data_IF_292966414772
#
_entry.id   IF_292966414772
#
_cell.length_a   1.000
_cell.length_b   1.000
_cell.length_c   1.000
_cell.angle_alpha   90.00
_cell.angle_beta   90.00
_cell.angle_gamma   90.00
#
_symmetry.space_group_name_H-M   'P 1'
#
loop_
_entity.id
_entity.type
_entity.pdbx_description
1 polymer ?
#
# COMPACT_ATOMS: atom_id res chain seq x y z
N UNK A 1 -6.55 -16.51 25.61
CA UNK A 1 -6.70 -15.53 25.22
C UNK A 1 -8.12 -14.44 26.06
N UNK A 2 -9.11 -15.33 25.99
CA UNK A 2 -10.36 -14.57 27.34
C UNK A 2 -9.86 -14.18 28.68
N UNK A 3 -9.13 -14.97 29.24
CA UNK A 3 -8.69 -14.69 30.38
C UNK A 3 -7.92 -13.53 30.34
N UNK A 4 -6.49 -13.69 29.51
CA UNK A 4 -5.51 -12.72 29.30
C UNK A 4 -6.45 -11.17 28.71
N UNK A 5 -7.19 -11.47 28.10
CA UNK A 5 -8.07 -10.30 27.95
C UNK A 5 -8.36 -9.93 29.34
N UNK A 6 -9.40 -10.44 30.19
CA UNK A 6 -9.90 -10.16 31.14
C UNK A 6 -8.69 -9.29 31.74
N UNK A 7 -7.59 -9.81 32.07
CA UNK A 7 -6.49 -9.44 32.96
C UNK A 7 -5.90 -8.10 32.83
N UNK A 8 -6.20 -8.14 31.40
CA UNK A 8 -5.86 -6.49 30.73
C UNK A 8 -4.83 -6.87 30.10
N UNK A 9 -3.85 -8.01 30.38
CA UNK A 9 -2.99 -8.25 29.26
C UNK A 9 -3.47 -8.70 27.90
N UNK A 10 -3.18 -7.31 26.87
CA UNK A 10 -3.56 -7.50 25.92
C UNK A 10 -3.16 -8.13 24.83
N UNK A 11 -1.54 -8.11 24.71
CA UNK A 11 -0.16 -8.57 23.81
C UNK A 11 -0.89 -10.02 24.06
N UNK A 12 -0.63 -10.72 25.83
CA UNK A 12 -0.62 -12.31 25.56
C UNK A 12 -2.23 -12.75 24.92
N UNK A 13 -3.14 -11.76 24.97
CA UNK A 13 -4.42 -12.13 24.46
C UNK A 13 -4.44 -12.20 22.95
N UNK A 14 -3.33 -11.42 22.33
CA UNK A 14 -3.42 -11.20 20.68
C UNK A 14 -2.97 -12.75 20.58
N UNK A 15 -1.99 -12.88 21.13
CA UNK A 15 -0.89 -14.09 20.83
C UNK A 15 -1.75 -15.57 21.24
N UNK A 16 -2.28 -15.66 22.15
CA UNK A 16 -3.50 -16.71 21.92
C UNK A 16 -4.79 -16.72 20.98
N UNK A 17 -5.15 -15.78 20.68
CA UNK A 17 -6.13 -15.52 19.52
C UNK A 17 -5.84 -15.95 18.36
N UNK A 18 -4.68 -15.13 18.31
CA UNK A 18 -3.85 -15.49 16.88
C UNK A 18 -3.85 -17.29 16.75
N UNK A 19 -3.31 -17.90 17.61
CA UNK A 19 -3.13 -18.77 17.79
C UNK A 19 -4.55 -20.31 17.43
N UNK A 20 -5.50 -19.37 18.35
CA UNK A 20 -7.25 -19.91 18.05
C UNK A 20 -7.54 -19.69 16.35
N UNK A 21 -7.00 -18.54 15.94
CA UNK A 21 -7.62 -18.21 14.70
C UNK A 21 -6.63 -19.26 13.45
N UNK A 22 -5.73 -19.57 14.01
CA UNK A 22 -4.60 -20.85 13.07
C UNK A 22 -5.06 -21.87 13.08
N UNK A 23 -5.41 -22.37 14.53
CA UNK A 23 -6.34 -23.54 14.74
C UNK A 23 -8.02 -23.71 14.03
N UNK A 24 -8.59 -22.68 14.02
CA UNK A 24 -9.64 -22.63 12.97
C UNK A 24 -9.80 -21.28 12.71
N UNK A 25 -9.95 -20.90 11.41
CA UNK A 25 -10.04 -19.67 10.62
C UNK A 25 -11.24 -19.43 10.03
N UNK A 26 -12.07 -20.38 10.64
CA UNK A 26 -13.58 -20.17 9.68
C UNK A 26 -14.12 -19.56 11.00
N UNK A 27 -14.21 -19.85 12.19
CA UNK A 27 -15.02 -19.32 13.73
C UNK A 27 -14.66 -17.38 13.71
N UNK A 28 -15.57 -16.79 13.61
CA UNK A 28 -15.62 -15.57 13.36
C UNK A 28 -14.95 -14.68 14.88
N UNK A 29 -15.77 -15.71 16.08
CA UNK A 29 -15.43 -15.43 17.25
C UNK A 29 -13.67 -15.08 17.47
N UNK A 30 -12.94 -15.47 17.04
CA UNK A 30 -11.68 -15.34 17.82
C UNK A 30 -10.89 -14.16 17.08
N UNK A 31 -11.02 -13.83 15.84
CA UNK A 31 -10.88 -12.87 15.01
C UNK A 31 -11.50 -11.59 15.41
N UNK A 32 -12.79 -11.55 16.17
CA UNK A 32 -12.93 -10.56 16.47
C UNK A 32 -13.09 -10.34 17.85
N UNK A 33 -12.78 -11.10 18.93
CA UNK A 33 -11.87 -11.16 20.20
C UNK A 33 -11.02 -10.50 19.83
N UNK A 34 -9.65 -10.88 18.75
CA UNK A 34 -8.09 -9.84 18.63
C UNK A 34 -9.08 -9.11 18.17
N UNK A 35 -9.37 -8.21 17.59
CA UNK A 35 -9.93 -6.96 17.14
C UNK A 35 -10.61 -5.91 18.19
N UNK A 36 -11.00 -7.33 19.38
CA UNK A 36 -11.20 -6.42 20.39
C UNK A 36 -9.62 -5.85 21.39
N UNK A 37 -8.93 -6.89 21.43
CA UNK A 37 -7.78 -6.57 21.98
C UNK A 37 -6.71 -5.77 21.42
N UNK A 38 -6.78 -4.93 20.04
CA UNK A 38 -6.26 -4.77 19.02
C UNK A 38 -6.28 -2.93 19.37
N UNK A 39 -8.04 -2.93 19.78
CA UNK A 39 -8.68 -1.74 19.76
C UNK A 39 -7.79 -1.20 21.15
N UNK A 40 -8.04 -2.11 22.34
CA UNK A 40 -7.49 -1.85 23.74
C UNK A 40 -5.67 -1.00 23.96
N UNK A 41 -5.15 -2.05 22.53
CA UNK A 41 -4.00 -1.26 22.73
C UNK A 41 -3.50 0.19 21.51
N UNK A 42 -4.74 0.66 21.05
CA UNK A 42 -4.78 1.61 20.32
C UNK A 42 -4.14 1.11 18.52
N UNK A 43 -4.47 0.18 18.31
CA UNK A 43 -3.75 -0.98 16.78
C UNK A 43 -4.84 -0.57 16.02
N UNK A 44 -5.38 0.52 15.73
CA UNK A 44 -6.52 0.62 15.32
C UNK A 44 -6.53 0.28 13.63
N UNK A 45 -5.23 0.18 13.19
CA UNK A 45 -5.12 -0.82 11.34
C UNK A 45 -5.35 -2.00 12.06
N UNK A 46 -4.83 -2.99 13.18
CA UNK A 46 -4.81 -4.11 13.01
C UNK A 46 -6.30 -4.75 13.47
N UNK A 47 -7.28 -3.71 14.15
CA UNK A 47 -8.29 -4.06 14.49
C UNK A 47 -9.12 -3.81 13.40
N UNK A 48 -9.17 -2.87 12.90
CA UNK A 48 -10.10 -2.68 11.09
C UNK A 48 -10.28 -4.16 10.35
N UNK A 49 -8.66 -4.43 10.55
CA UNK A 49 -8.81 -5.71 9.50
C UNK A 49 -9.28 -6.81 10.40
N UNK A 50 -9.11 -7.03 11.81
CA UNK A 50 -9.62 -8.16 12.25
C UNK A 50 -11.48 -8.02 12.09
N UNK A 51 -11.73 -6.91 12.05
CA UNK A 51 -13.50 -6.50 11.98
C UNK A 51 -13.92 -6.93 10.56
N UNK A 52 -13.10 -6.69 9.58
CA UNK A 52 -13.38 -6.71 8.19
C UNK A 52 -13.19 -8.18 7.63
N UNK A 53 -12.31 -9.22 8.73
CA UNK A 53 -12.08 -10.69 8.57
C UNK A 53 -13.53 -11.24 9.11
N UNK A 54 -13.58 -10.55 10.42
CA UNK A 54 -15.08 -11.06 10.97
C UNK A 54 -16.82 -10.85 10.09
N UNK A 55 -16.32 -9.85 9.26
CA UNK A 55 -18.18 -9.33 8.51
C UNK A 55 -17.70 -10.09 7.45
N UNK A 56 -16.70 -10.48 6.85
CA UNK A 56 -16.72 -11.70 5.47
C UNK A 56 -16.84 -12.99 6.08
N UNK A 57 -16.85 -13.23 7.03
CA UNK A 57 -17.22 -14.48 7.85
C UNK A 57 -18.84 -14.31 8.38
N UNK A 58 -19.18 -13.68 8.58
CA UNK A 58 -20.47 -13.44 9.54
C UNK A 58 -20.72 -11.94 9.29
N UNK A 59 -21.59 -11.37 7.85
CA UNK A 59 -21.69 -9.97 7.54
C UNK A 59 -23.14 -9.61 8.32
N UNK A 60 -23.64 -10.28 9.39
CA UNK A 60 -24.51 -9.88 10.56
C UNK A 60 -24.40 -9.55 11.39
N UNK A 61 -22.34 -9.62 11.79
CA UNK A 61 -21.98 -9.77 13.21
C UNK A 61 -21.71 -8.03 13.61
N UNK A 62 -23.00 -7.70 14.47
CA UNK A 62 -23.09 -5.58 14.67
C UNK A 62 -21.96 -5.89 15.60
N UNK A 63 -21.51 -6.73 16.54
CA UNK A 63 -20.24 -6.31 17.42
C UNK A 63 -18.99 -5.57 16.26
N UNK A 64 -18.70 -6.29 15.19
CA UNK A 64 -17.82 -6.46 13.83
C UNK A 64 -18.10 -4.30 13.52
N UNK A 65 -19.16 -4.54 13.16
CA UNK A 65 -19.25 -3.32 12.33
C UNK A 65 -18.86 -2.35 13.64
N UNK A 66 -19.82 -2.06 14.61
CA UNK A 66 -19.21 -1.57 16.03
C UNK A 66 -18.34 -1.18 16.01
N UNK A 67 -17.07 -2.33 16.33
CA UNK A 67 -15.33 -2.33 16.57
C UNK A 67 -14.69 -1.42 15.65
N UNK A 68 -15.13 -1.77 14.19
CA UNK A 68 -14.17 -0.98 13.16
C UNK A 68 -14.73 0.25 13.09
N UNK A 69 -15.91 0.60 12.98
CA UNK A 69 -16.25 2.30 13.32
C UNK A 69 -15.47 2.86 14.45
N UNK A 70 -15.47 2.36 15.27
CA UNK A 70 -14.29 2.50 16.62
C UNK A 70 -12.83 2.75 16.16
N UNK A 71 -12.28 1.97 15.50
CA UNK A 71 -11.22 1.97 14.80
C UNK A 71 -10.70 2.91 13.87
N UNK A 72 -11.81 3.11 12.77
CA UNK A 72 -11.62 3.93 12.00
C UNK A 72 -11.60 5.35 12.96
N UNK A 73 -12.35 5.77 13.54
CA UNK A 73 -12.16 7.33 14.27
C UNK A 73 -11.48 7.00 15.38
N UNK A 74 -10.59 5.86 15.65
CA UNK A 74 -9.48 5.90 16.26
C UNK A 74 -8.09 6.32 15.51
N UNK A 75 -8.45 6.16 14.13
CA UNK A 75 -7.19 6.21 13.47
C UNK A 75 -7.48 7.83 12.82
N UNK A 76 -8.40 8.49 12.46
CA UNK A 76 -8.65 9.85 12.41
C UNK A 76 -7.75 10.59 13.35
N UNK A 77 -8.19 10.04 14.84
CA UNK A 77 -7.59 11.07 16.05
C UNK A 77 -6.56 10.80 16.36
N UNK A 78 -5.36 9.46 15.48
CA UNK A 78 -4.48 9.57 15.42
C UNK A 78 -3.50 10.64 14.34
N UNK A 79 -4.33 10.39 13.27
CA UNK A 79 -3.61 11.30 12.42
C UNK A 79 -4.03 12.79 13.00
N UNK A 80 -5.19 13.25 13.07
CA UNK A 80 -4.94 14.47 13.69
C UNK A 80 -3.98 15.02 14.74
N UNK A 81 -4.40 13.99 15.76
CA UNK A 81 -2.92 14.16 17.05
C UNK A 81 -1.27 14.41 16.46
N UNK A 82 -1.12 13.37 15.32
CA UNK A 82 0.39 13.52 14.84
C UNK A 82 0.43 14.76 13.92
N UNK A 83 -0.59 15.26 12.69
CA UNK A 83 -0.52 16.46 12.37
C UNK A 83 -0.72 18.00 13.35
N UNK A 84 -0.75 17.42 14.58
CA UNK A 84 -0.75 18.15 15.95
C UNK A 84 0.48 18.32 16.94
N UNK A 85 1.02 17.34 16.68
CA UNK A 85 2.32 17.78 16.99
C UNK A 85 3.66 17.39 16.33
N UNK A 86 3.93 18.40 15.58
CA UNK A 86 5.16 18.34 15.43
C UNK A 86 6.44 18.32 16.65
N UNK A 87 7.41 17.67 16.65
CA UNK A 87 8.31 17.33 17.55
C UNK A 87 9.37 17.79 16.44
N UNK A 88 10.61 18.96 16.58
CA UNK A 88 11.70 19.28 16.23
C UNK A 88 12.54 18.32 17.04
N UNK A 89 12.84 16.94 16.28
CA UNK A 89 14.49 16.73 17.15
C UNK A 89 15.12 15.66 16.62
N UNK A 90 16.02 15.63 15.88
CA UNK A 90 17.30 15.20 14.85
C UNK A 90 17.45 13.45 15.25
N UNK A 91 18.07 12.88 14.51
CA UNK A 91 18.20 11.57 14.25
C UNK A 91 19.42 11.29 15.44
N UNK A 92 19.25 9.51 16.20
CA UNK A 92 20.56 9.05 16.10
C UNK A 92 20.41 7.59 15.67
N UNK A 93 21.73 6.90 15.46
CA UNK A 93 21.72 5.96 14.65
C UNK A 93 21.92 4.60 15.93
N UNK A 94 21.21 3.31 15.97
CA UNK A 94 21.83 2.36 16.00
C UNK A 94 21.35 1.01 15.67
N UNK A 95 22.01 0.59 14.61
CA UNK A 95 21.74 -0.72 13.87
C UNK A 95 22.31 -2.06 15.00
N UNK A 96 21.52 -2.76 15.41
CA UNK A 96 22.12 -4.32 15.45
C UNK A 96 21.49 -5.43 14.85
N UNK A 97 22.55 -6.25 14.29
CA UNK A 97 21.97 -7.13 12.81
C UNK A 97 21.49 -8.56 14.14
N UNK A 98 20.34 -8.99 13.37
CA UNK A 98 20.42 -10.83 13.37
C UNK A 98 20.35 -11.45 11.89
N UNK A 99 20.90 -12.68 12.30
CA UNK A 99 21.04 -13.49 10.56
C UNK A 99 19.57 -14.75 10.57
N UNK A 100 19.02 -14.34 9.66
CA UNK A 100 18.71 -15.90 8.78
C UNK A 100 18.66 -17.03 9.19
N UNK A 101 17.50 -18.03 8.71
CA UNK A 101 17.82 -18.17 7.24
C UNK A 101 16.43 -18.46 6.86
N UNK A 102 16.65 -18.43 5.39
CA UNK A 102 15.74 -19.04 4.12
C UNK A 102 14.89 -20.14 3.97
N UNK A 103 13.97 -20.02 3.79
CA UNK A 103 12.46 -21.16 3.48
C UNK A 103 11.74 -20.40 2.37
N UNK A 104 11.65 -20.76 0.99
CA UNK A 104 10.90 -20.94 0.00
C UNK A 104 9.23 -20.13 -0.57
N UNK A 105 9.49 -19.23 -1.15
CA UNK A 105 8.09 -19.04 -2.10
C UNK A 105 6.96 -20.18 -1.37
N UNK A 106 5.48 -19.28 -1.45
CA UNK A 106 4.65 -19.76 -1.76
C UNK A 106 3.37 -18.50 -1.92
N UNK A 107 2.96 -18.33 -3.15
CA UNK A 107 2.31 -17.39 -3.34
C UNK A 107 0.98 -17.11 -2.85
N UNK A 108 0.68 -16.32 -1.46
CA UNK A 108 -0.55 -15.53 -0.96
C UNK A 108 -1.05 -14.39 -1.44
N UNK A 109 -1.94 -14.89 -2.45
CA UNK A 109 -2.56 -14.11 -2.70
C UNK A 109 -3.77 -13.16 -1.51
N UNK A 110 -3.81 -11.99 -1.44
CA UNK A 110 -4.21 -11.65 -0.29
C UNK A 110 -3.81 -10.98 1.05
N UNK A 111 -2.59 -10.65 1.04
CA UNK A 111 -1.32 -9.69 1.74
C UNK A 111 -2.30 -8.19 1.26
N UNK A 112 -2.63 -7.16 2.32
CA UNK A 112 -2.56 -6.04 1.39
C UNK A 112 -1.65 -5.58 0.87
N UNK A 113 -1.40 -4.63 0.05
CA UNK A 113 0.57 -3.65 0.10
C UNK A 113 0.83 -2.87 0.70
N UNK A 114 1.46 -3.11 1.64
CA UNK A 114 2.27 -2.40 2.28
C UNK A 114 2.68 -1.73 1.62
N UNK A 115 3.34 -0.44 1.25
CA UNK A 115 4.58 0.39 0.65
C UNK A 115 5.48 -0.01 0.99
N UNK A 116 6.19 -0.39 2.09
CA UNK A 116 6.80 -1.69 2.57
C UNK A 116 7.19 -3.07 1.84
N UNK A 117 6.40 -3.47 1.60
CA UNK A 117 6.04 -4.65 0.92
C UNK A 117 6.35 -4.38 -0.38
N UNK A 118 5.67 -3.46 -1.34
CA UNK A 118 5.71 -3.31 -2.64
C UNK A 118 6.87 -2.78 -2.84
N UNK A 119 8.08 -1.59 -1.99
CA UNK A 119 9.33 -1.69 -2.61
C UNK A 119 10.20 -3.03 -2.42
N UNK A 120 10.13 -3.56 -1.24
CA UNK A 120 11.00 -5.04 -1.14
C UNK A 120 10.72 -5.97 -2.36
N UNK A 121 9.35 -6.22 -2.74
CA UNK A 121 9.04 -7.07 -3.29
C UNK A 121 10.09 -6.28 -4.81
N UNK A 122 9.23 -4.93 -5.54
CA UNK A 122 9.91 -4.22 -6.50
C UNK A 122 11.29 -4.21 -6.62
N UNK A 123 12.02 -4.40 -5.13
CA UNK A 123 13.58 -3.85 -5.63
C UNK A 123 14.45 -5.64 -5.58
N UNK A 124 13.69 -6.61 -5.72
CA UNK A 124 14.05 -7.78 -5.60
C UNK A 124 13.92 -8.25 -7.47
N UNK A 125 12.99 -7.57 -7.79
CA UNK A 125 13.29 -7.80 -9.57
C UNK A 125 14.01 -6.92 -10.22
N UNK A 126 14.59 -7.84 -11.13
CA UNK A 126 15.92 -7.40 -11.86
C UNK A 126 15.56 -7.13 -13.40
N UNK A 127 14.41 -8.13 -13.97
CA UNK A 127 14.04 -7.42 -15.01
C UNK A 127 12.72 -6.45 -15.11
N UNK A 128 12.74 -5.85 -16.54
CA UNK A 128 11.44 -4.85 -16.90
C UNK A 128 10.42 -5.82 -16.86
N UNK A 129 10.14 -6.82 -17.47
CA UNK A 129 8.89 -7.69 -17.53
C UNK A 129 8.73 -7.86 -16.20
N UNK A 130 9.04 -8.70 -15.69
CA UNK A 130 8.85 -9.03 -13.83
C UNK A 130 8.40 -8.01 -13.17
N UNK A 131 8.84 -6.42 -13.58
CA UNK A 131 8.29 -5.39 -12.83
C UNK A 131 7.24 -5.02 -13.84
N UNK A 132 7.04 -5.48 -14.75
CA UNK A 132 5.72 -4.79 -15.22
C UNK A 132 4.76 -5.44 -14.84
N UNK A 133 4.64 -7.63 -14.79
CA UNK A 133 3.77 -8.52 -14.57
C UNK A 133 3.19 -8.34 -12.76
N UNK A 134 4.52 -8.02 -12.14
CA UNK A 134 4.16 -7.41 -11.04
C UNK A 134 3.11 -5.87 -10.78
N UNK A 135 3.50 -5.17 -11.35
CA UNK A 135 2.73 -3.93 -11.42
C UNK A 135 1.32 -4.38 -11.70
N UNK A 136 1.09 -4.92 -12.81
CA UNK A 136 -0.47 -5.53 -13.24
C UNK A 136 -1.16 -6.50 -11.97
N UNK A 137 -0.69 -6.79 -11.23
CA UNK A 137 -1.10 -7.34 -9.84
C UNK A 137 -1.58 -6.20 -8.98
N UNK A 138 -0.85 -5.05 -8.62
CA UNK A 138 -1.46 -3.96 -8.05
C UNK A 138 -2.66 -2.98 -9.00
N UNK A 139 -3.63 -3.17 -8.04
CA UNK A 139 -4.85 -2.45 -9.22
C UNK A 139 -4.47 -0.50 -9.05
N UNK A 140 -4.28 -0.17 -10.23
CA UNK A 140 -4.22 1.31 -10.73
C UNK A 140 -4.97 2.36 -9.44
N UNK A 141 -5.91 2.01 -8.96
CA UNK A 141 -6.59 2.84 -8.62
C UNK A 141 -5.70 2.74 -6.59
N UNK A 142 -5.62 1.99 -6.15
CA UNK A 142 -4.87 1.87 -5.05
C UNK A 142 -3.08 2.87 -4.68
N UNK A 143 -2.87 3.05 -6.33
CA UNK A 143 -1.59 3.90 -6.38
C UNK A 143 -1.75 4.82 -5.34
N UNK A 144 -2.12 5.92 -5.35
CA UNK A 144 -2.58 6.87 -4.56
C UNK A 144 -2.66 6.73 -2.83
N UNK A 145 -3.41 5.37 -2.80
CA UNK A 145 -2.97 5.65 -1.12
C UNK A 145 -1.81 5.13 -0.54
N UNK A 146 -1.38 4.13 -1.71
CA UNK A 146 0.03 3.15 -1.64
C UNK A 146 1.31 4.18 -1.60
N UNK A 147 1.09 5.13 -2.01
CA UNK A 147 2.24 5.64 -2.33
C UNK A 147 2.06 7.37 -1.22
N UNK A 148 1.13 7.34 -0.74
CA UNK A 148 0.59 8.57 -0.29
C UNK A 148 1.38 9.30 0.52
N UNK A 149 2.55 8.75 1.31
CA UNK A 149 3.28 9.58 2.20
C UNK A 149 4.53 9.10 1.48
N UNK A 150 5.59 8.48 0.41
CA UNK A 150 6.77 8.65 0.55
C UNK A 150 7.10 8.03 -1.01
N UNK A 151 6.19 8.40 -2.11
CA UNK A 151 6.75 8.38 -3.08
C UNK A 151 7.97 8.90 -3.31
N UNK A 152 9.39 8.49 -3.74
CA UNK A 152 10.22 8.88 -4.19
C UNK A 152 10.55 8.99 -5.76
N UNK A 153 11.48 10.17 -5.70
CA UNK A 153 11.89 9.89 -7.23
C UNK A 153 12.25 8.70 -8.02
N UNK A 154 13.63 8.25 -7.54
CA UNK A 154 13.96 7.00 -8.15
C UNK A 154 13.40 6.04 -7.94
N UNK A 155 11.97 5.46 -7.36
CA UNK A 155 11.25 4.83 -7.59
C UNK A 155 10.44 4.76 -8.99
N UNK A 156 10.09 6.27 -8.70
CA UNK A 156 8.97 6.83 -9.33
C UNK A 156 9.85 6.36 -11.32
N UNK A 157 11.17 6.90 -11.43
CA UNK A 157 11.91 6.66 -12.30
C UNK A 157 12.39 5.10 -13.01
N UNK A 158 12.46 4.18 -12.14
CA UNK A 158 12.23 2.84 -12.47
C UNK A 158 11.32 2.47 -12.91
N UNK A 159 9.83 3.14 -12.53
CA UNK A 159 8.63 2.60 -12.78
C UNK A 159 8.40 2.98 -14.42
N UNK A 160 8.93 4.51 -14.67
CA UNK A 160 8.84 5.12 -15.67
C UNK A 160 9.33 4.18 -16.97
N UNK A 161 10.96 3.80 -16.56
CA UNK A 161 11.83 2.99 -17.40
C UNK A 161 10.97 1.63 -17.44
N UNK A 162 10.66 1.06 -16.88
CA UNK A 162 9.74 -0.29 -16.78
C UNK A 162 8.69 0.01 -18.06
N UNK A 163 7.77 0.62 -18.03
CA UNK A 163 6.67 1.32 -19.10
C UNK A 163 7.65 1.58 -20.44
N UNK A 164 8.52 2.41 -20.19
CA UNK A 164 9.17 2.59 -21.86
C UNK A 164 9.57 1.61 -22.20
N UNK A 165 10.37 0.54 -21.85
CA UNK A 165 10.71 -0.57 -22.29
C UNK A 165 9.69 -1.84 -22.35
N UNK A 166 8.48 -1.77 -21.76
CA UNK A 166 7.09 -2.82 -22.18
C UNK A 166 6.40 -2.27 -23.33
N UNK A 167 6.67 -0.55 -23.80
CA UNK A 167 5.77 -0.10 -24.69
C UNK A 167 6.72 -0.40 -25.61
N UNK A 168 8.06 -0.35 -26.33
CA UNK A 168 8.95 -0.33 -26.95
C UNK A 168 8.78 -2.18 -27.35
N UNK A 169 8.56 -3.13 -26.83
CA UNK A 169 8.52 -4.14 -27.03
C UNK A 169 6.95 -5.15 -26.94
N UNK A 170 6.08 -4.42 -26.60
CA UNK A 170 4.82 -4.78 -26.47
C UNK A 170 4.24 -3.56 -26.60
N UNK A 171 3.43 -3.38 -28.35
CA UNK A 171 2.79 -1.95 -28.71
C UNK A 171 1.40 -2.67 -28.94
N UNK A 172 0.81 -3.27 -27.91
CA UNK A 172 -0.58 -3.77 -28.07
C UNK A 172 -1.49 -2.41 -27.60
N UNK A 173 -2.91 -2.22 -27.83
CA UNK A 173 -3.50 -1.01 -27.64
C UNK A 173 -4.00 -1.55 -25.93
N UNK A 174 -4.18 -2.79 -25.48
CA UNK A 174 -4.41 -3.01 -24.29
C UNK A 174 -3.45 -2.95 -23.15
N UNK A 175 -2.54 -2.77 -23.48
CA UNK A 175 -0.48 -2.66 -22.80
C UNK A 175 -0.73 -1.01 -22.62
N UNK A 176 -0.57 -0.31 -24.07
CA UNK A 176 -0.98 1.19 -23.84
C UNK A 176 -1.99 1.56 -22.95
N UNK A 177 -3.02 1.44 -23.18
CA UNK A 177 -4.20 1.53 -21.56
C UNK A 177 -4.01 1.57 -20.55
N UNK A 178 -3.45 0.32 -20.28
CA UNK A 178 -3.14 -0.27 -18.86
C UNK A 178 -1.97 0.88 -18.60
N UNK A 179 -1.30 0.81 -19.22
CA UNK A 179 0.19 2.03 -18.57
C UNK A 179 -0.50 3.44 -18.24
N UNK A 180 -1.17 3.55 -19.35
CA UNK A 180 -2.05 4.92 -19.39
C UNK A 180 -3.02 4.88 -18.19
N UNK A 181 -3.53 3.91 -17.84
CA UNK A 181 -4.37 3.74 -16.10
C UNK A 181 -3.21 4.09 -15.09
N UNK A 182 -2.31 3.32 -15.68
CA UNK A 182 -1.34 3.80 -14.30
C UNK A 182 -1.08 5.40 -14.19
N UNK A 183 -0.34 5.83 -15.35
CA UNK A 183 -0.06 6.78 -15.16
C UNK A 183 -0.61 8.28 -14.74
N UNK A 184 -2.05 7.85 -14.88
CA UNK A 184 -3.71 8.79 -14.59
C UNK A 184 -3.57 8.63 -13.22
N UNK A 185 -3.50 7.43 -12.57
CA UNK A 185 -3.57 7.32 -11.06
C UNK A 185 -2.42 7.58 -10.60
N UNK A 186 -1.02 7.50 -10.58
CA UNK A 186 0.40 7.52 -10.08
C UNK A 186 -0.25 9.86 -9.97
N UNK A 187 -0.63 10.11 -11.63
CA UNK A 187 -0.58 11.57 -10.70
C UNK A 187 -1.75 11.91 -9.63
N UNK A 188 -2.58 11.23 -9.44
CA UNK A 188 -3.61 11.39 -7.72
C UNK A 188 -2.72 11.49 -6.27
N UNK A 189 -1.27 10.62 -6.99
CA UNK A 189 -0.78 10.64 -5.54
C UNK A 189 -0.35 12.04 -4.54
N UNK A 190 -0.38 12.34 -3.75
CA UNK A 190 -0.59 13.69 -2.91
C UNK A 190 0.97 14.04 -3.13
N UNK A 191 0.97 15.04 -3.15
CA UNK A 191 2.27 16.18 -3.37
C UNK A 191 3.45 15.38 -5.19
N UNK A 192 2.47 14.84 -5.67
CA UNK A 192 3.51 14.25 -6.88
C UNK A 192 3.91 15.24 -7.55
N UNK A 193 3.05 16.28 -7.47
CA UNK A 193 4.03 17.79 -8.69
C UNK A 193 5.11 18.07 -7.88
N UNK A 194 5.32 17.86 -6.39
CA UNK A 194 6.72 18.35 -5.77
C UNK A 194 7.60 17.54 -6.49
N UNK A 195 7.60 16.20 -6.43
CA UNK A 195 8.08 14.75 -7.00
C UNK A 195 8.54 15.20 -8.42
N UNK A 196 7.73 15.07 -9.24
CA UNK A 196 8.01 16.06 -10.40
C UNK A 196 9.04 17.21 -10.74
N UNK A 197 8.72 17.78 -9.68
CA UNK A 197 9.66 19.24 -9.70
C UNK A 197 11.34 18.62 -9.38
N UNK A 198 11.51 17.93 -8.92
CA UNK A 198 13.03 16.95 -8.52
C UNK A 198 13.58 16.26 -9.70
N UNK A 199 12.69 16.07 -10.73
CA UNK A 199 13.47 15.59 -11.90
C UNK A 199 13.84 16.17 -12.45
N UNK A 200 15.04 15.18 -12.99
CA UNK A 200 16.04 16.47 -14.19
C UNK A 200 15.61 16.11 -15.46
N UNK A 201 16.41 16.57 -16.02
CA UNK A 201 16.10 16.72 -17.78
C UNK A 201 15.91 15.00 -18.73
N UNK A 202 16.73 14.76 -17.90
CA UNK A 202 16.62 13.02 -18.71
C UNK A 202 15.74 12.18 -18.41
N UNK A 203 15.27 12.42 -16.82
CA UNK A 203 13.31 11.84 -16.10
C UNK A 203 12.46 12.67 -16.57
N UNK A 204 12.57 13.65 -17.51
CA UNK A 204 11.29 14.49 -18.03
C UNK A 204 11.10 14.39 -19.14
N UNK A 205 12.66 13.92 -20.01
CA UNK A 205 12.35 13.73 -21.17
C UNK A 205 11.77 12.41 -21.27
N UNK A 206 11.98 11.16 -20.47
CA UNK A 206 11.69 9.70 -19.89
C UNK A 206 10.03 9.80 -19.93
N UNK A 207 9.53 10.94 -19.13
CA UNK A 207 8.15 10.97 -18.59
C UNK A 207 7.48 11.24 -20.06
N UNK A 208 7.62 12.03 -21.08
CA UNK A 208 7.21 12.51 -22.43
C UNK A 208 7.82 11.31 -22.97
N UNK A 209 8.64 10.20 -23.59
CA UNK A 209 8.76 9.48 -24.49
C UNK A 209 7.53 8.59 -23.68
N UNK A 210 7.25 8.01 -22.35
CA UNK A 210 6.03 7.47 -22.25
C UNK A 210 4.92 7.78 -22.05
N UNK A 211 4.58 9.05 -22.09
CA UNK A 211 3.30 9.51 -22.35
C UNK A 211 3.27 9.86 -24.20
N UNK A 212 3.93 9.41 -24.56
CA UNK A 212 3.90 9.49 -26.31
C UNK A 212 3.30 8.45 -26.43
N UNK A 213 4.54 7.54 -26.26
CA UNK A 213 4.12 5.56 -26.24
C UNK A 213 2.80 5.40 -25.93
N UNK A 214 1.75 5.86 -25.18
CA UNK A 214 0.51 5.42 -25.06
C UNK A 214 -0.91 6.06 -25.24
N UNK A 215 -0.49 6.40 -26.46
CA UNK A 215 -1.51 7.46 -27.51
C UNK A 215 -2.04 8.54 -27.13
N UNK A 216 -2.16 9.28 -27.72
CA UNK A 216 -2.91 10.58 -27.14
C UNK A 216 -4.37 10.54 -27.21
N UNK A 217 -5.04 10.32 -26.19
CA UNK A 217 -6.52 10.63 -25.90
C UNK A 217 -6.57 11.95 -26.02
N UNK A 218 -7.30 13.32 -26.67
CA UNK A 218 -7.49 14.57 -26.26
C UNK A 218 -8.97 14.56 -24.91
N UNK A 219 -8.78 13.59 -24.42
CA UNK A 219 -9.94 14.11 -23.11
C UNK A 219 -9.25 14.77 -22.17
N UNK A 220 -10.05 15.23 -21.81
CA UNK A 220 -9.57 16.68 -20.39
C UNK A 220 -8.98 15.80 -18.91
N UNK A 221 -9.14 14.80 -18.99
CA UNK A 221 -8.67 13.57 -17.86
C UNK A 221 -7.15 13.71 -18.38
N UNK A 222 -6.67 13.45 -19.55
CA UNK A 222 -5.43 13.07 -19.85
C UNK A 222 -4.59 14.46 -19.65
N UNK A 223 -5.13 15.59 -20.16
CA UNK A 223 -4.46 17.04 -20.49
C UNK A 223 -3.94 17.59 -19.16
N UNK A 224 -5.33 17.29 -18.31
CA UNK A 224 -5.03 17.80 -16.70
C UNK A 224 -4.06 17.01 -15.93
N UNK A 225 -3.92 15.23 -16.26
CA UNK A 225 -2.85 14.50 -15.74
C UNK A 225 -1.58 14.65 -16.52
N UNK A 226 -0.95 15.12 -17.74
CA UNK A 226 -0.12 15.40 -18.52
C UNK A 226 0.48 17.07 -17.94
N UNK A 227 -0.21 17.82 -17.90
CA UNK A 227 0.36 19.24 -16.68
C UNK A 227 0.84 18.64 -15.44
N UNK A 228 0.06 17.96 -14.63
CA UNK A 228 0.90 17.29 -13.11
C UNK A 228 1.84 16.58 -13.16
N UNK A 229 2.09 15.97 -14.67
CA UNK A 229 3.52 15.38 -14.80
C UNK A 229 4.61 16.19 -15.46
N UNK A 230 4.01 17.57 -15.84
CA UNK A 230 5.07 18.59 -16.47
C UNK A 230 5.42 18.03 -17.61
N UNK A 231 4.77 17.62 -18.51
CA UNK A 231 4.49 17.52 -20.14
C UNK A 231 3.53 17.99 -21.13
N UNK A 232 2.87 18.99 -20.92
CA UNK A 232 2.64 20.45 -21.57
C UNK A 232 2.43 19.96 -23.04
#
# INVERSE_FOLDING_TARGET
GNAAFKAGDFPAAIGHYTAAVIADPKNPTYTLNRAAAYLKLGKHVDAERDCDATIKLDSKNVKAWFRRGQARSGQEKFMEAREGTEPSAAPDPTSQHTTAPVVKQSASKNTPLSLFNFVRSWDALSSPQARWTFLESVHPTSLPSLFKTSLETPLLVKMLETFKVVLDNAPEVEVKESIKTYLLNMARVPRFTTIVLFMSKIERQLVKEVWDGVDAGDDQVERGARKVWGVS
#
